data_IF_677917267007
#
_entry.id   IF_677917267007
#
_cell.length_a   1.000
_cell.length_b   1.000
_cell.length_c   1.000
_cell.angle_alpha   90.00
_cell.angle_beta   90.00
_cell.angle_gamma   90.00
#
_symmetry.space_group_name_H-M   'P 1'
#
loop_
_entity.id
_entity.type
_entity.pdbx_description
1 polymer ?
#
# COMPACT_ATOMS: atom_id res chain seq x y z
N UNK A 1 13.04 -21.87 -18.95
CA UNK A 1 12.39 -20.79 -19.99
C UNK A 1 12.60 -19.19 -19.13
N UNK A 2 13.94 -18.80 -19.87
CA UNK A 2 14.23 -17.34 -19.90
C UNK A 2 13.22 -16.54 -20.67
N UNK A 3 12.05 -15.80 -19.98
CA UNK A 3 11.59 -14.98 -20.74
C UNK A 3 12.06 -13.40 -20.98
N UNK A 4 12.12 -13.46 -22.26
CA UNK A 4 13.11 -12.83 -23.01
C UNK A 4 11.94 -11.20 -23.32
N UNK A 5 12.68 -10.16 -21.80
CA UNK A 5 11.44 -9.17 -21.84
C UNK A 5 12.03 -8.53 -22.94
N UNK A 6 11.00 -7.91 -23.99
CA UNK A 6 10.73 -6.59 -24.59
C UNK A 6 11.61 -5.35 -24.02
N UNK A 7 12.76 -4.33 -24.61
CA UNK A 7 12.91 -3.34 -24.20
C UNK A 7 11.20 -2.61 -23.49
N UNK A 8 10.28 -2.83 -24.30
CA UNK A 8 9.23 -1.73 -24.13
C UNK A 8 8.55 -2.65 -22.50
N UNK A 9 8.41 -3.82 -22.74
CA UNK A 9 7.81 -4.73 -21.50
C UNK A 9 8.67 -3.77 -20.24
N UNK A 10 10.14 -3.97 -19.90
CA UNK A 10 11.12 -3.61 -19.05
C UNK A 10 10.33 -1.72 -18.91
N UNK A 11 10.22 -1.17 -19.86
CA UNK A 11 10.44 0.09 -19.87
C UNK A 11 9.17 0.18 -19.43
N UNK A 12 7.49 -0.34 -19.10
CA UNK A 12 6.75 -0.24 -18.83
C UNK A 12 6.55 -0.62 -17.71
N UNK A 13 6.91 -1.53 -17.16
CA UNK A 13 7.28 -2.12 -15.35
C UNK A 13 7.75 -1.12 -15.04
N UNK A 14 8.56 -0.41 -15.27
CA UNK A 14 9.72 0.35 -14.64
C UNK A 14 8.71 1.76 -14.13
N UNK A 15 8.08 2.31 -15.47
CA UNK A 15 7.48 2.97 -15.09
C UNK A 15 6.19 2.91 -14.45
N UNK A 16 5.70 1.34 -13.90
CA UNK A 16 4.62 0.97 -13.13
C UNK A 16 5.02 1.20 -11.74
N UNK A 17 6.42 1.05 -11.69
CA UNK A 17 7.03 1.04 -9.53
C UNK A 17 7.39 1.84 -9.62
N UNK A 18 7.59 2.90 -10.73
CA UNK A 18 8.19 4.25 -10.12
C UNK A 18 7.32 5.18 -9.22
N UNK A 19 6.15 5.45 -9.85
CA UNK A 19 5.43 6.08 -8.87
C UNK A 19 5.20 5.27 -7.52
N UNK A 20 5.09 4.03 -7.32
CA UNK A 20 4.75 3.22 -6.05
C UNK A 20 6.17 3.89 -5.21
N UNK A 21 7.09 3.46 -5.75
CA UNK A 21 8.70 3.92 -4.82
C UNK A 21 8.44 5.22 -3.85
N UNK A 22 8.09 6.07 -4.96
CA UNK A 22 7.40 7.88 -4.78
C UNK A 22 6.80 7.91 -3.38
N UNK A 23 5.33 6.97 -3.56
CA UNK A 23 4.55 6.69 -2.90
C UNK A 23 5.01 6.62 -1.30
N UNK A 24 5.27 5.69 -1.45
CA UNK A 24 6.00 4.59 -0.11
C UNK A 24 6.54 5.63 0.73
N UNK A 25 7.75 6.47 -0.38
CA UNK A 25 8.36 7.27 0.89
C UNK A 25 7.67 8.33 1.43
N UNK A 26 6.68 9.32 0.67
CA UNK A 26 5.82 10.18 0.82
C UNK A 26 5.02 9.69 2.40
N UNK A 27 4.61 8.37 2.21
CA UNK A 27 3.69 8.30 3.29
C UNK A 27 4.59 7.81 4.62
N UNK A 28 6.41 7.88 4.30
CA UNK A 28 6.86 7.18 5.49
C UNK A 28 7.48 8.65 6.03
N UNK A 29 7.47 9.44 5.72
CA UNK A 29 7.70 11.30 6.03
C UNK A 29 6.59 11.77 6.70
N UNK A 30 5.16 11.19 6.43
CA UNK A 30 3.93 11.58 7.09
C UNK A 30 3.91 11.29 8.36
N UNK A 31 4.41 10.00 8.66
CA UNK A 31 3.94 9.39 9.48
C UNK A 31 4.02 9.94 11.29
N UNK A 32 5.14 10.90 11.25
CA UNK A 32 5.12 12.08 12.44
C UNK A 32 4.11 12.82 12.57
N UNK A 33 3.25 13.33 11.10
CA UNK A 33 2.59 14.44 11.27
C UNK A 33 1.15 13.57 11.61
N UNK A 34 1.14 12.15 11.01
CA UNK A 34 -0.41 11.19 11.46
C UNK A 34 -0.32 11.12 13.36
N UNK A 35 0.96 10.65 13.61
CA UNK A 35 1.06 10.41 15.00
C UNK A 35 0.64 11.73 15.60
N UNK A 36 1.01 12.68 15.43
CA UNK A 36 0.58 13.75 16.48
C UNK A 36 -0.61 14.22 16.12
N UNK A 37 -1.24 13.89 15.00
CA UNK A 37 -2.61 14.26 14.74
C UNK A 37 -3.80 13.68 15.40
N UNK A 38 -3.35 12.17 15.82
CA UNK A 38 -4.16 11.10 16.63
C UNK A 38 -3.37 11.39 17.62
N UNK A 39 -3.02 12.07 18.60
CA UNK A 39 -2.27 12.22 19.74
C UNK A 39 -1.88 10.58 20.65
N UNK A 40 -1.15 9.97 19.93
CA UNK A 40 -1.17 8.66 20.28
C UNK A 40 0.20 8.48 20.66
N UNK A 41 0.40 7.78 21.94
CA UNK A 41 2.41 7.66 22.08
C UNK A 41 2.42 6.77 21.33
N UNK A 42 3.83 7.01 20.89
CA UNK A 42 4.77 6.41 20.17
C UNK A 42 4.93 4.46 19.78
N UNK A 43 4.57 4.13 20.77
CA UNK A 43 4.32 2.43 21.15
C UNK A 43 3.13 2.07 20.66
N UNK A 44 1.97 2.87 20.79
CA UNK A 44 0.78 2.69 20.64
C UNK A 44 0.66 2.92 18.53
N UNK A 45 1.26 3.75 18.60
CA UNK A 45 1.22 3.79 16.75
C UNK A 45 2.00 2.57 16.19
N UNK A 46 2.93 2.34 16.60
CA UNK A 46 4.10 1.09 16.06
C UNK A 46 3.09 0.05 16.69
N UNK A 47 2.44 -0.05 17.06
CA UNK A 47 1.15 -1.71 17.41
C UNK A 47 0.39 -1.61 16.42
N UNK A 48 -0.27 0.10 16.13
CA UNK A 48 -1.17 0.02 14.85
C UNK A 48 -0.12 -0.05 13.47
N UNK A 49 0.82 0.46 13.57
CA UNK A 49 1.56 0.10 12.03
C UNK A 49 1.74 -1.65 12.01
N UNK A 50 2.12 -2.26 13.09
CA UNK A 50 2.21 -3.79 12.85
C UNK A 50 0.94 -4.56 12.92
N UNK A 51 -0.48 -4.04 13.16
CA UNK A 51 -1.79 -4.61 12.53
C UNK A 51 -1.50 -4.20 11.33
N UNK A 52 -1.20 -3.03 10.56
CA UNK A 52 -1.20 -3.15 9.34
C UNK A 52 -0.12 -4.35 8.60
N UNK A 53 0.66 -4.27 8.70
CA UNK A 53 1.26 -5.47 8.57
C UNK A 53 0.79 -6.92 8.31
N UNK A 54 -0.20 -6.94 9.14
CA UNK A 54 -1.19 -8.05 9.19
C UNK A 54 -1.90 -8.41 7.71
N UNK A 55 -2.70 -7.01 7.72
CA UNK A 55 -3.32 -6.55 5.77
C UNK A 55 -2.92 -7.28 5.17
N UNK A 56 -0.88 -6.95 5.04
CA UNK A 56 -0.63 -7.17 4.08
C UNK A 56 0.28 -8.53 3.36
N UNK A 57 0.04 -9.57 4.51
CA UNK A 57 0.01 -10.36 4.86
C UNK A 57 -1.24 -11.20 3.92
N UNK A 58 -2.20 -11.06 4.41
CA UNK A 58 -3.17 -11.36 3.87
C UNK A 58 -3.32 -10.88 2.59
N UNK A 59 -3.51 -9.63 2.25
CA UNK A 59 -3.20 -9.32 0.90
C UNK A 59 -2.37 -10.14 -0.05
N UNK A 60 -1.27 -10.64 0.52
CA UNK A 60 -0.12 -11.15 -0.41
C UNK A 60 -0.95 -12.65 -0.86
N UNK A 61 -1.44 -13.15 0.54
CA UNK A 61 -2.17 -14.86 0.16
C UNK A 61 -3.23 -14.43 -0.93
N UNK A 62 -3.59 -13.41 -1.17
CA UNK A 62 -4.75 -13.58 -1.68
C UNK A 62 -4.55 -13.15 -2.94
N UNK A 63 -3.32 -12.31 -3.53
CA UNK A 63 -3.34 -11.63 -4.59
C UNK A 63 -2.33 -12.79 -5.38
N UNK A 64 -2.45 -13.98 -4.70
CA UNK A 64 -1.42 -14.88 -5.55
C UNK A 64 -2.72 -15.87 -6.40
N UNK A 65 -3.89 -16.33 -5.51
CA UNK A 65 -5.10 -16.50 -6.15
C UNK A 65 -5.89 -15.62 -6.95
N UNK A 66 -5.76 -14.19 -6.81
CA UNK A 66 -6.48 -13.30 -7.39
C UNK A 66 -5.58 -13.40 -9.02
N UNK A 67 -4.13 -13.55 -9.11
CA UNK A 67 -3.65 -13.24 -10.37
C UNK A 67 -3.50 -14.22 -11.05
N UNK A 68 -4.02 -15.48 -10.60
CA UNK A 68 -3.96 -16.95 -11.40
C UNK A 68 -5.28 -17.32 -12.23
N UNK A 69 -6.68 -16.49 -11.28
CA UNK A 69 -7.73 -16.40 -11.87
C UNK A 69 -8.04 -15.44 -12.75
N UNK A 70 -7.93 -13.72 -12.62
CA UNK A 70 -8.05 -12.90 -13.13
C UNK A 70 -6.92 -11.85 -13.91
N UNK A 71 -5.90 -12.81 -13.87
CA UNK A 71 -4.53 -11.91 -14.88
C UNK A 71 -3.99 -11.10 -14.17
N UNK A 72 -2.67 -10.67 -14.47
CA UNK A 72 -1.87 -9.55 -13.42
C UNK A 72 -2.53 -8.81 -13.73
N UNK A 73 -2.77 -7.86 -15.11
CA UNK A 73 -3.02 -6.38 -15.54
C UNK A 73 -3.89 -5.87 -14.89
N UNK A 74 -5.46 -6.14 -14.47
CA UNK A 74 -6.39 -5.70 -13.89
C UNK A 74 -5.88 -5.56 -12.43
N UNK A 75 -5.48 -6.80 -11.30
CA UNK A 75 -5.24 -6.47 -10.28
C UNK A 75 -4.07 -5.52 -10.02
N UNK A 76 -3.07 -5.29 -10.66
CA UNK A 76 -1.90 -4.12 -10.48
C UNK A 76 -2.38 -2.67 -10.86
N UNK A 77 -3.28 -2.83 -11.78
CA UNK A 77 -4.39 -1.11 -11.23
C UNK A 77 -5.18 -0.86 -10.86
N UNK A 78 -5.95 -1.88 -10.27
CA UNK A 78 -6.92 -1.80 -8.76
C UNK A 78 -5.48 -1.34 -7.87
N UNK A 79 -4.78 -2.04 -7.57
CA UNK A 79 -3.79 -2.07 -6.49
C UNK A 79 -3.19 -0.43 -6.38
N UNK A 80 -2.64 -0.43 -7.60
CA UNK A 80 -1.87 0.57 -7.62
C UNK A 80 -3.37 2.04 -7.45
N UNK A 81 -4.65 1.88 -7.97
CA UNK A 81 -5.51 3.13 -7.84
C UNK A 81 -5.93 2.90 -6.34
N UNK A 82 -5.60 2.02 -5.49
CA UNK A 82 -5.94 1.62 -4.23
C UNK A 82 -5.28 2.47 -3.27
N UNK A 83 -3.85 2.22 -3.49
CA UNK A 83 -2.69 2.48 -3.16
C UNK A 83 -3.19 4.31 -2.88
N UNK A 84 -2.98 4.55 -4.38
CA UNK A 84 -2.87 6.21 -4.98
C UNK A 84 -4.38 7.30 -3.18
N UNK A 85 -5.52 6.29 -3.86
CA UNK A 85 -6.33 6.97 -2.84
C UNK A 85 -6.95 6.59 -1.75
N UNK A 86 -5.70 5.81 -0.86
CA UNK A 86 -5.29 5.50 0.52
C UNK A 86 -4.12 6.75 0.90
N UNK A 87 -3.14 7.30 0.28
CA UNK A 87 -2.19 8.20 0.49
C UNK A 87 -3.43 9.10 0.58
N UNK A 88 -4.18 9.93 -0.14
CA UNK A 88 -5.48 10.84 -0.06
C UNK A 88 -6.25 10.93 0.91
N UNK A 89 -6.47 9.76 1.48
CA UNK A 89 -7.61 9.46 2.71
C UNK A 89 -6.60 9.36 4.20
N UNK A 90 -6.00 8.39 4.05
CA UNK A 90 -4.92 8.24 5.39
C UNK A 90 -4.93 9.77 6.13
N UNK A 91 -4.57 10.65 5.38
CA UNK A 91 -4.10 11.95 6.73
C UNK A 91 -4.80 13.13 6.86
N UNK A 92 -6.35 12.83 6.47
CA UNK A 92 -7.64 13.42 6.79
C UNK A 92 -7.98 12.80 7.88
N UNK A 93 -7.98 11.51 8.56
CA UNK A 93 -8.79 10.50 9.49
C UNK A 93 -8.10 11.37 10.63
N UNK A 94 -8.73 12.16 11.65
CA UNK A 94 -8.50 12.22 12.92
C UNK A 94 -9.25 10.88 13.81
N UNK A 95 -9.76 9.75 13.56
CA UNK A 95 -10.07 9.50 14.25
C UNK A 95 -9.16 7.81 14.65
N UNK A 96 -8.28 7.28 15.80
CA UNK A 96 -7.78 6.39 15.68
C UNK A 96 -8.06 4.89 15.59
N UNK A 97 -9.54 4.71 16.02
CA UNK A 97 -10.13 3.97 15.34
C UNK A 97 -10.06 3.35 14.15
N UNK A 98 -10.75 4.35 13.54
CA UNK A 98 -10.75 4.56 11.73
C UNK A 98 -9.52 4.74 11.12
N UNK A 99 -8.53 5.20 11.10
CA UNK A 99 -7.01 5.14 10.80
C UNK A 99 -6.26 3.72 11.37
N UNK A 100 -7.07 2.58 12.13
CA UNK A 100 -6.11 1.42 11.85
C UNK A 100 -7.07 0.85 10.98
N UNK A 101 -8.71 0.91 11.14
CA UNK A 101 -8.83 -0.01 9.77
C UNK A 101 -8.58 0.02 8.92
N UNK A 102 -8.86 1.76 8.01
CA UNK A 102 -8.21 2.16 6.85
C UNK A 102 -6.39 1.45 6.72
N UNK A 103 -5.73 1.53 7.86
CA UNK A 103 -4.51 0.80 7.69
C UNK A 103 -4.10 -0.50 7.31
N UNK A 104 -5.37 -1.50 8.37
CA UNK A 104 -5.36 -2.86 7.71
C UNK A 104 -5.51 -2.74 6.45
N UNK A 105 -6.79 -1.96 5.97
CA UNK A 105 -7.54 -2.49 4.76
C UNK A 105 -6.29 -2.03 3.41
N UNK A 106 -5.60 -0.56 3.94
CA UNK A 106 -4.56 -0.45 2.77
C UNK A 106 -3.51 -1.11 2.57
N UNK A 107 -2.69 -2.16 3.51
CA UNK A 107 -1.84 -3.18 3.61
C UNK A 107 -2.03 -3.72 2.28
N UNK A 108 -1.92 -3.27 0.71
CA UNK A 108 -1.94 -3.71 -0.15
C UNK A 108 -0.86 -3.46 -1.35
#
# INVERSE_FOLDING_TARGET
MKSTFSKQERRALNLLFWPFGIGAMATATRFPEIRDQLNINNGTFGTYLSLGAIGGVISFILVGHLVHSVGVKPIVVFAATGLFVSLGLVPHIQSPILWLVINILIAF
#
